data_IF_043319232937
#
_entry.id   IF_043319232937
#
_cell.length_a   1.000
_cell.length_b   1.000
_cell.length_c   1.000
_cell.angle_alpha   90.00
_cell.angle_beta   90.00
_cell.angle_gamma   90.00
#
_symmetry.space_group_name_H-M   'P 1'
#
loop_
_entity.id
_entity.type
_entity.pdbx_description
1 polymer ?
#
# COMPACT_ATOMS: atom_id res chain seq x y z
N UNK A 1 5.19 21.65 2.50
CA UNK A 1 5.42 20.12 3.72
C UNK A 1 6.59 20.59 4.87
N UNK A 2 5.66 21.27 5.73
CA UNK A 2 6.80 21.90 6.65
C UNK A 2 6.61 21.02 7.90
N UNK A 3 5.94 20.42 8.51
CA UNK A 3 5.72 19.65 9.83
C UNK A 3 6.86 18.71 10.13
N UNK A 4 7.00 17.79 9.16
CA UNK A 4 7.93 16.49 9.12
C UNK A 4 8.93 16.31 8.02
N UNK A 5 9.85 16.91 8.12
CA UNK A 5 11.12 17.82 6.95
C UNK A 5 11.57 16.38 6.77
N UNK A 6 11.98 15.36 7.85
CA UNK A 6 12.67 13.93 7.65
C UNK A 6 11.90 12.85 7.06
N UNK A 7 10.80 13.25 6.77
CA UNK A 7 10.00 12.22 6.72
C UNK A 7 10.18 11.50 4.81
N UNK A 8 10.61 10.30 4.56
CA UNK A 8 10.06 9.57 3.47
C UNK A 8 8.92 9.74 3.22
N UNK A 9 8.21 10.63 2.21
CA UNK A 9 6.92 10.52 1.79
C UNK A 9 6.92 9.58 0.23
N UNK A 10 5.91 8.73 0.68
CA UNK A 10 5.74 7.62 -0.90
C UNK A 10 4.44 7.50 -1.54
N UNK A 11 3.82 7.42 -2.44
CA UNK A 11 2.65 6.75 -3.06
C UNK A 11 2.34 5.73 -2.84
N UNK A 12 0.99 4.89 -1.64
CA UNK A 12 1.03 3.68 -1.34
C UNK A 12 1.18 2.68 -2.81
N UNK A 13 1.71 1.59 -3.24
CA UNK A 13 1.76 1.15 -4.39
C UNK A 13 0.66 0.37 -4.23
N UNK A 14 -0.04 -0.32 -3.52
CA UNK A 14 -1.23 -0.63 -3.33
C UNK A 14 -2.36 0.02 -3.71
N UNK A 15 -2.41 1.10 -3.60
CA UNK A 15 -3.41 2.36 -3.95
C UNK A 15 -2.88 2.59 -5.55
N UNK A 16 -2.02 2.52 -5.87
CA UNK A 16 -1.51 3.15 -7.57
C UNK A 16 -2.30 1.72 -8.04
N UNK A 17 -1.88 0.52 -7.78
CA UNK A 17 -1.98 -0.66 -8.51
C UNK A 17 -3.83 -0.32 -8.46
N UNK A 18 -4.66 -0.31 -7.45
CA UNK A 18 -5.77 0.33 -7.69
C UNK A 18 -6.64 0.68 -8.56
N UNK A 19 -6.19 2.06 -8.35
CA UNK A 19 -6.22 3.14 -9.17
C UNK A 19 -6.09 2.73 -10.81
N UNK A 20 -4.97 2.19 -11.45
CA UNK A 20 -4.77 1.33 -12.20
C UNK A 20 -6.05 0.73 -12.68
N UNK A 21 -6.24 -0.17 -12.10
CA UNK A 21 -7.40 -1.24 -12.36
C UNK A 21 -8.39 -1.03 -12.88
N UNK A 22 -9.24 0.32 -12.50
CA UNK A 22 -10.68 1.17 -12.82
C UNK A 22 -10.54 1.10 -14.59
N UNK A 23 -9.03 1.80 -15.05
CA UNK A 23 -8.92 1.48 -16.54
C UNK A 23 -8.62 0.42 -17.07
N UNK A 24 -8.61 -0.48 -16.68
CA UNK A 24 -8.63 -1.84 -17.60
C UNK A 24 -9.59 -3.03 -17.14
N UNK A 25 -10.11 -3.58 -18.69
CA UNK A 25 -10.80 -4.54 -18.38
C UNK A 25 -10.29 -5.48 -17.26
N UNK A 26 -11.30 -6.53 -16.72
CA UNK A 26 -11.22 -6.97 -15.74
C UNK A 26 -10.69 -8.39 -15.93
N UNK A 27 -11.15 -9.13 -17.40
CA UNK A 27 -10.37 -10.12 -18.02
C UNK A 27 -8.62 -10.17 -17.80
N UNK A 28 -7.59 -8.88 -18.19
CA UNK A 28 -6.58 -8.59 -18.03
C UNK A 28 -6.49 -8.34 -16.95
N UNK A 29 -6.48 -8.34 -15.69
CA UNK A 29 -6.51 -7.66 -13.55
C UNK A 29 -5.48 -8.90 -13.68
N UNK A 30 -5.57 -10.31 -13.73
CA UNK A 30 -4.34 -11.03 -13.30
C UNK A 30 -2.99 -11.05 -13.83
N UNK A 31 -2.89 -11.35 -15.23
CA UNK A 31 -1.44 -10.41 -15.66
C UNK A 31 -1.15 -9.37 -15.97
N UNK A 32 -2.30 -7.89 -15.74
CA UNK A 32 -1.77 -7.09 -15.38
C UNK A 32 -0.86 -6.81 -13.38
N UNK A 33 -1.89 -7.46 -13.01
CA UNK A 33 -1.00 -7.40 -11.82
C UNK A 33 -0.32 -8.21 -11.36
N UNK A 34 0.21 -9.41 -12.10
CA UNK A 34 1.22 -10.05 -12.57
C UNK A 34 2.94 -9.49 -12.49
N UNK A 35 2.29 -8.40 -13.93
CA UNK A 35 3.28 -7.73 -14.49
C UNK A 35 4.20 -6.70 -13.72
N UNK A 36 2.94 -5.90 -13.30
CA UNK A 36 3.34 -4.73 -12.39
C UNK A 36 3.92 -4.74 -11.03
N UNK A 37 4.08 -6.00 -10.48
CA UNK A 37 4.71 -6.98 -9.32
C UNK A 37 6.55 -6.59 -9.64
N UNK A 38 6.84 -7.11 -11.03
CA UNK A 38 8.23 -7.12 -11.10
C UNK A 38 8.53 -5.33 -11.55
N UNK A 39 7.89 -4.64 -11.33
CA UNK A 39 8.66 -3.29 -11.15
C UNK A 39 8.22 -2.94 -9.72
N UNK A 40 7.94 -3.00 -9.04
CA UNK A 40 7.49 -2.71 -7.57
C UNK A 40 8.27 -3.33 -6.40
N UNK A 41 8.43 -4.83 -7.32
CA UNK A 41 10.00 -5.82 -6.76
C UNK A 41 10.90 -5.71 -7.03
N UNK A 42 11.30 -5.14 -8.03
CA UNK A 42 12.84 -4.90 -8.69
C UNK A 42 13.36 -4.39 -7.62
N UNK A 43 14.94 -4.71 -7.38
CA UNK A 43 16.12 -4.80 -7.02
C UNK A 43 16.68 -2.91 -6.63
N UNK A 44 16.45 -2.67 -7.87
CA UNK A 44 16.67 -0.89 -8.03
C UNK A 44 15.95 -0.11 -8.85
N UNK A 45 16.09 0.75 -8.59
CA UNK A 45 15.25 2.44 -9.17
C UNK A 45 14.83 2.15 -11.42
N UNK A 46 16.56 1.71 -11.34
CA UNK A 46 17.00 1.48 -12.91
C UNK A 46 16.41 -0.26 -13.47
N UNK A 47 16.22 -0.91 -12.75
CA UNK A 47 15.76 -2.34 -12.37
C UNK A 47 13.95 -1.74 -13.06
N UNK A 48 13.51 -1.32 -12.11
CA UNK A 48 12.37 -0.78 -11.98
C UNK A 48 11.89 -0.19 -13.32
N UNK A 49 12.52 0.89 -13.75
CA UNK A 49 12.52 1.33 -15.12
C UNK A 49 12.42 0.57 -16.37
N UNK A 50 12.85 -0.76 -16.35
CA UNK A 50 13.31 -1.27 -17.16
C UNK A 50 11.87 -1.71 -17.42
N UNK A 51 11.40 -2.37 -16.32
CA UNK A 51 10.39 -3.59 -15.73
C UNK A 51 9.04 -2.53 -16.05
N UNK A 52 9.15 -1.18 -16.05
CA UNK A 52 8.12 -0.76 -16.39
C UNK A 52 8.17 -0.17 -18.18
N UNK A 53 9.52 -0.06 -19.19
CA UNK A 53 9.59 -0.02 -20.53
C UNK A 53 8.57 -1.32 -20.63
N UNK A 54 9.29 -2.46 -20.44
CA UNK A 54 8.58 -4.21 -20.86
C UNK A 54 6.99 -3.89 -20.58
N UNK A 55 6.57 -3.21 -19.31
CA UNK A 55 4.98 -3.32 -19.07
C UNK A 55 4.31 -2.34 -20.20
N UNK A 56 5.16 -0.74 -20.30
CA UNK A 56 4.50 -0.06 -21.00
C UNK A 56 4.69 -0.85 -22.95
N UNK A 57 5.54 -1.56 -23.38
CA UNK A 57 5.43 -2.15 -24.59
C UNK A 57 4.46 -3.30 -24.79
N UNK A 58 3.94 -3.74 -23.75
CA UNK A 58 3.11 -5.56 -23.63
C UNK A 58 1.55 -4.49 -23.37
N UNK A 59 1.36 -3.15 -22.74
CA UNK A 59 0.09 -2.88 -22.53
C UNK A 59 -0.48 -1.49 -22.79
N UNK A 60 0.58 -0.77 -23.31
CA UNK A 60 0.68 0.76 -23.68
C UNK A 60 -0.33 1.17 -25.13
N UNK A 61 -0.35 0.30 -25.98
CA UNK A 61 -1.24 0.66 -26.82
C UNK A 61 -2.49 0.19 -26.95
N UNK A 62 -3.40 -0.80 -25.94
CA UNK A 62 -4.57 -0.90 -25.31
C UNK A 62 -4.92 -0.07 -23.96
N UNK A 63 -3.99 -0.05 -23.02
CA UNK A 63 -4.46 0.59 -21.70
C UNK A 63 -3.50 2.26 -21.89
N UNK A 64 -3.45 3.45 -22.74
CA UNK A 64 -2.52 4.23 -22.65
C UNK A 64 -3.12 4.76 -21.56
N UNK A 65 -3.84 5.06 -20.89
CA UNK A 65 -4.13 5.82 -19.37
C UNK A 65 -3.43 5.14 -18.24
N UNK A 66 -3.56 3.55 -18.94
CA UNK A 66 -2.44 3.07 -17.70
C UNK A 66 -0.96 3.60 -17.37
N UNK A 67 -0.67 3.45 -18.47
CA UNK A 67 0.87 3.99 -19.03
C UNK A 67 1.16 5.48 -18.30
N UNK A 68 -0.11 6.40 -18.61
CA UNK A 68 0.19 7.79 -18.21
C UNK A 68 0.00 7.70 -16.56
N UNK A 69 -1.03 7.35 -16.22
CA UNK A 69 -1.18 6.98 -14.70
C UNK A 69 0.35 6.95 -14.15
N UNK A 70 0.51 5.63 -14.47
CA UNK A 70 2.21 5.08 -13.85
C UNK A 70 3.32 6.33 -13.95
N UNK A 71 3.78 6.78 -15.12
CA UNK A 71 4.69 7.79 -15.00
C UNK A 71 4.04 8.99 -14.59
N UNK A 72 3.16 9.28 -14.16
CA UNK A 72 2.85 10.56 -13.44
C UNK A 72 3.03 10.23 -12.16
N UNK A 73 2.68 8.82 -11.36
CA UNK A 73 3.22 8.71 -10.39
C UNK A 73 4.29 8.04 -9.68
N UNK A 74 5.21 8.10 -11.16
CA UNK A 74 6.63 7.71 -10.94
C UNK A 74 7.61 8.54 -9.55
N UNK A 75 7.62 9.83 -9.65
CA UNK A 75 8.31 10.62 -8.71
C UNK A 75 8.22 10.28 -7.21
N UNK A 76 6.75 9.87 -6.91
CA UNK A 76 6.24 9.50 -5.67
C UNK A 76 5.89 8.28 -5.36
N UNK A 77 5.97 7.30 -6.75
CA UNK A 77 6.60 6.04 -6.03
C UNK A 77 8.29 5.41 -6.45
N UNK A 78 9.34 6.44 -6.65
CA UNK A 78 10.39 5.80 -6.91
C UNK A 78 10.90 6.10 -5.11
N UNK A 79 10.67 6.81 -4.42
CA UNK A 79 10.90 6.65 -2.84
C UNK A 79 10.70 5.23 -2.25
N UNK A 80 9.66 4.76 -2.35
CA UNK A 80 9.52 3.36 -2.32
C UNK A 80 10.19 2.56 -2.33
N UNK A 81 10.80 1.98 -3.68
CA UNK A 81 11.54 1.26 -4.30
C UNK A 81 13.11 1.67 -3.19
N UNK A 82 13.58 3.13 -2.76
CA UNK A 82 14.78 3.31 -1.93
C UNK A 82 15.07 1.95 -0.42
N UNK A 83 13.93 1.91 -0.37
CA UNK A 83 13.38 1.18 0.99
C UNK A 83 14.10 -0.56 0.63
N UNK A 84 14.83 -1.36 1.44
CA UNK A 84 15.18 -2.46 1.65
C UNK A 84 13.96 -3.36 1.43
N UNK A 85 14.35 -4.56 0.62
CA UNK A 85 12.98 -5.23 0.15
C UNK A 85 12.34 -6.21 1.53
N UNK A 86 12.75 -5.82 2.39
CA UNK A 86 12.74 -6.60 4.03
C UNK A 86 11.59 -5.32 4.55
N UNK A 87 11.65 -4.09 4.07
CA UNK A 87 10.61 -3.05 4.54
C UNK A 87 9.56 -2.81 3.73
N UNK A 88 9.80 -2.72 2.18
CA UNK A 88 8.99 -2.95 1.16
C UNK A 88 8.31 -3.74 1.64
N UNK A 89 8.31 -5.03 1.38
CA UNK A 89 7.28 -6.26 1.87
C UNK A 89 6.15 -5.68 2.96
N UNK A 90 6.92 -5.40 3.99
CA UNK A 90 5.90 -5.07 4.50
C UNK A 90 5.11 -3.43 4.40
N UNK A 91 5.41 -2.84 3.85
CA UNK A 91 4.97 -1.19 3.04
C UNK A 91 3.57 -1.82 2.23
N UNK A 92 4.05 -2.82 1.34
CA UNK A 92 2.88 -3.13 0.06
C UNK A 92 1.91 -4.12 0.37
N UNK A 93 2.05 -4.81 1.51
CA UNK A 93 1.86 -5.72 2.04
C UNK A 93 0.18 -4.82 2.55
N UNK A 94 -1.47 -5.32 1.79
CA UNK A 94 -2.28 -5.61 1.84
C UNK A 94 -3.09 -5.50 3.27
N UNK A 95 -2.79 -6.92 4.13
CA UNK A 95 -3.42 -7.25 5.23
C UNK A 95 -3.78 -6.06 6.56
N UNK A 96 -3.27 -5.54 6.73
CA UNK A 96 -3.12 -4.58 7.79
C UNK A 96 -4.68 -3.83 7.65
N UNK A 97 -4.20 -2.85 6.21
CA UNK A 97 -5.32 -2.28 6.10
C UNK A 97 -6.61 -2.57 4.86
N UNK A 98 -6.64 -3.64 4.41
CA UNK A 98 -7.31 -4.39 3.97
C UNK A 98 -8.49 -5.05 5.18
N UNK A 99 -7.51 -5.59 6.34
CA UNK A 99 -8.34 -6.27 7.33
C UNK A 99 -9.51 -4.90 7.90
N UNK A 100 -8.93 -3.91 8.23
CA UNK A 100 -9.06 -2.46 9.04
C UNK A 100 -10.36 -2.41 8.13
N UNK A 101 -10.12 -1.83 6.91
CA UNK A 101 -10.96 -1.20 5.89
C UNK A 101 -12.19 -2.12 5.77
N UNK A 102 -12.04 -3.72 6.07
CA UNK A 102 -13.61 -4.61 5.86
C UNK A 102 -14.25 -4.79 7.07
N UNK A 103 -13.62 -4.36 8.11
CA UNK A 103 -14.34 -4.27 9.90
C UNK A 103 -15.16 -3.05 9.68
N UNK A 104 -14.54 -1.91 8.95
CA UNK A 104 -15.53 -0.79 8.83
C UNK A 104 -16.41 -0.76 7.93
N UNK A 105 -16.30 -1.24 6.63
CA UNK A 105 -17.03 -2.02 5.77
C UNK A 105 -18.56 -2.75 6.12
N UNK A 106 -17.88 -3.66 7.02
CA UNK A 106 -19.00 -4.28 7.50
C UNK A 106 -19.57 -3.72 8.83
N UNK A 107 -19.24 -2.63 9.85
CA UNK A 107 -19.76 -2.09 10.49
C UNK A 107 -20.60 -0.81 10.61
N UNK A 108 -20.43 -0.28 9.37
CA UNK A 108 -20.99 0.62 8.42
C UNK A 108 -22.50 -0.20 7.73
N UNK A 109 -22.05 -1.24 7.08
CA UNK A 109 -23.22 -2.28 6.50
C UNK A 109 -24.16 -2.49 7.49
N UNK A 110 -23.99 -2.98 8.58
CA UNK A 110 -24.94 -3.36 9.58
C UNK A 110 -25.46 -2.19 10.16
N UNK A 111 -25.37 -1.06 10.01
CA UNK A 111 -25.76 0.17 9.98
C UNK A 111 -26.85 0.74 9.07
N UNK A 112 -26.64 0.83 8.17
CA UNK A 112 -27.32 1.19 6.83
C UNK A 112 -26.75 2.80 6.35
N UNK A 113 -27.19 3.61 7.96
CA UNK A 113 -27.11 4.93 8.16
C UNK A 113 -26.87 5.60 9.29
N UNK A 114 -26.23 6.52 8.64
CA UNK A 114 -25.66 7.15 10.21
C UNK A 114 -26.17 8.80 10.62
N UNK A 115 -27.16 9.06 11.53
CA UNK A 115 -27.58 10.38 11.45
C UNK A 115 -26.80 11.75 11.82
N UNK A 116 -25.40 11.47 12.00
CA UNK A 116 -24.63 12.30 12.34
C UNK A 116 -22.85 11.70 11.59
N UNK A 117 -22.08 12.97 10.90
CA UNK A 117 -20.67 12.27 11.59
C UNK A 117 -19.96 11.69 12.84
N UNK A 118 -20.69 12.44 13.54
CA UNK A 118 -20.23 12.02 15.08
C UNK A 118 -20.24 10.68 14.88
N UNK A 119 -21.60 10.46 14.60
CA UNK A 119 -22.71 8.94 15.04
C UNK A 119 -21.44 7.86 14.24
N UNK A 120 -21.11 8.07 12.96
CA UNK A 120 -20.49 7.61 12.52
C UNK A 120 -18.80 6.72 13.25
N UNK A 121 -18.43 8.31 13.27
CA UNK A 121 -17.05 8.29 13.94
C UNK A 121 -17.15 7.34 15.41
N UNK A 122 -18.15 7.57 16.36
CA UNK A 122 -18.07 6.74 17.22
C UNK A 122 -17.88 5.20 17.13
N UNK A 123 -19.09 4.88 15.70
CA UNK A 123 -18.98 3.15 14.85
C UNK A 123 -17.70 2.77 14.62
N UNK A 124 -16.75 3.55 14.22
CA UNK A 124 -15.32 3.19 13.52
C UNK A 124 -14.55 3.59 14.86
N UNK A 125 -14.35 4.31 15.48
CA UNK A 125 -13.68 3.80 17.04
C UNK A 125 -13.98 3.33 18.03
N UNK A 126 -15.31 2.69 18.32
CA UNK A 126 -15.91 1.49 18.48
C UNK A 126 -15.34 -0.12 18.29
N UNK A 127 -15.37 0.03 16.14
CA UNK A 127 -14.35 -1.29 15.64
C UNK A 127 -12.79 -0.94 16.07
N UNK A 128 -12.07 -0.20 15.75
CA UNK A 128 -10.76 0.02 16.76
C UNK A 128 -11.10 -0.32 17.98
N UNK A 129 -11.30 0.04 18.68
CA UNK A 129 -11.16 -0.57 20.22
C UNK A 129 -11.84 -2.04 20.71
N UNK A 130 -12.35 -2.75 19.85
CA UNK A 130 -12.97 -4.13 20.09
C UNK A 130 -12.11 -4.87 19.90
N UNK A 131 -11.43 -5.72 20.48
CA UNK A 131 -10.33 -7.04 20.08
C UNK A 131 -11.35 -8.07 19.22
N UNK A 132 -10.99 -8.62 18.50
CA UNK A 132 -11.61 -9.61 17.69
C UNK A 132 -10.79 -10.84 18.59
N UNK A 133 -11.71 -12.29 18.72
CA UNK A 133 -11.91 -13.65 19.22
C UNK A 133 -10.19 -13.97 18.62
N UNK A 134 -9.20 -14.26 19.29
CA UNK A 134 -7.53 -14.69 18.67
C UNK A 134 -7.08 -13.83 18.00
N UNK A 135 -7.16 -12.51 18.10
CA UNK A 135 -6.74 -11.40 17.20
C UNK A 135 -6.54 -10.22 18.17
N UNK A 136 -5.13 -10.04 19.12
CA UNK A 136 -5.39 -9.21 20.00
C UNK A 136 -4.87 -7.92 18.78
N UNK A 137 -4.23 -7.93 17.76
CA UNK A 137 -4.11 -6.44 16.88
C UNK A 137 -5.77 -5.95 16.09
N UNK A 138 -5.91 -5.19 15.80
CA UNK A 138 -7.01 -4.70 15.25
C UNK A 138 -6.50 -5.02 13.42
N UNK A 139 -5.30 -4.67 13.34
CA UNK A 139 -5.02 -5.09 12.19
C UNK A 139 -4.40 -6.27 11.74
N UNK A 140 -4.48 -7.14 12.69
CA UNK A 140 -3.62 -8.76 11.97
C UNK A 140 -1.99 -8.66 12.81
N UNK A 141 -1.73 -9.39 12.31
CA UNK A 141 -0.08 -9.91 12.37
C UNK A 141 0.55 -9.55 10.97
N UNK A 142 2.18 -8.65 10.91
CA UNK A 142 2.47 -8.28 9.99
C UNK A 142 3.42 -9.47 10.11
N UNK A 143 3.55 -10.41 8.63
CA UNK A 143 4.84 -11.76 8.52
C UNK A 143 6.20 -10.73 8.36
N UNK A 144 7.04 -11.41 8.90
CA UNK A 144 8.11 -10.76 8.85
C UNK A 144 8.81 -9.37 9.42
N UNK A 145 7.66 -8.99 10.55
CA UNK A 145 7.60 -8.06 11.33
C UNK A 145 9.26 -7.84 11.78
N UNK A 146 9.82 -8.46 12.56
CA UNK A 146 11.08 -8.38 13.66
C UNK A 146 12.03 -8.73 12.78
N UNK A 147 12.26 -9.19 11.52
CA UNK A 147 13.05 -8.79 10.38
C UNK A 147 13.28 -7.52 9.71
N UNK A 148 11.76 -7.12 9.21
CA UNK A 148 11.36 -5.23 8.86
C UNK A 148 11.79 -4.29 9.96
N UNK A 149 11.87 -4.60 11.51
CA UNK A 149 12.20 -3.81 12.47
C UNK A 149 13.55 -3.48 12.59
N UNK A 150 14.55 -4.75 12.24
CA UNK A 150 15.73 -4.63 12.50
C UNK A 150 15.89 -3.61 11.30
N UNK A 151 15.71 -4.17 10.31
CA UNK A 151 16.02 -3.06 8.95
C UNK A 151 15.91 -1.77 8.94
N UNK A 152 14.38 -2.05 9.82
CA UNK A 152 14.26 0.19 9.75
C UNK A 152 15.40 0.31 11.28
N UNK A 153 15.76 -0.16 11.85
CA UNK A 153 16.38 0.63 12.90
C UNK A 153 17.70 0.75 12.07
N UNK A 154 18.34 -0.04 11.14
CA UNK A 154 19.64 0.52 10.39
C UNK A 154 19.78 0.88 9.32
N UNK A 155 18.02 1.08 9.09
CA UNK A 155 18.00 2.38 7.82
C UNK A 155 17.76 3.10 8.26
N UNK A 156 16.94 3.81 8.92
CA UNK A 156 17.06 5.19 9.98
C UNK A 156 17.57 5.39 11.39
N UNK A 157 19.11 4.52 11.66
CA UNK A 157 19.81 4.91 12.15
C UNK A 157 18.78 5.16 13.86
N UNK A 158 19.55 6.25 14.36
CA UNK A 158 19.47 7.20 15.81
C UNK A 158 17.51 7.38 15.60
N UNK A 159 16.88 7.42 14.70
CA UNK A 159 15.14 7.86 14.87
C UNK A 159 14.64 6.78 16.01
N UNK A 160 15.56 5.22 15.35
CA UNK A 160 14.72 4.50 16.27
C UNK A 160 15.52 4.14 17.12
N UNK A 161 14.82 4.27 18.92
CA UNK A 161 15.30 4.16 19.98
C UNK A 161 14.94 2.50 20.43
N UNK A 162 16.17 2.18 20.51
CA UNK A 162 16.02 0.54 21.09
C UNK A 162 16.06 0.57 22.30
N UNK A 163 14.88 0.77 22.83
CA UNK A 163 14.46 0.10 24.21
C UNK A 163 13.56 -0.85 24.25
#
# INVERSE_FOLDING_TARGET
>A
MEIWPQATVQQCVVHLIRSLLRYASKAHWSRLTKDLRRIYTAPTETAAEQRFAEFEAEWGDRYPAVIRLWREAWPTFTPFLAFPAEIRRVIYTTNAIESLGARFRQAARRRGHFPTEQAALKVLYLVIRQPLKNRPNVTGRTPGWKTALNTLALYYGDRITLN
#
